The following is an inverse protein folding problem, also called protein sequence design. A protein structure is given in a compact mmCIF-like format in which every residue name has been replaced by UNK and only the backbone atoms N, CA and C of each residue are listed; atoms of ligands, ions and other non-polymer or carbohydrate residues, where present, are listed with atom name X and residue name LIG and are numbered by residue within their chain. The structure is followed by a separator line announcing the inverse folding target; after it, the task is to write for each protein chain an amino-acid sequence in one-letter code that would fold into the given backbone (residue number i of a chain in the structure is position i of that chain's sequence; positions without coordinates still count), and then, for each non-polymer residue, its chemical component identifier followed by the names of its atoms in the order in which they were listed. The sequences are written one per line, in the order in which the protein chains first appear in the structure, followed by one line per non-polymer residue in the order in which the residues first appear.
data_IF_852444095823
#
_entry.id   IF_852444095823
#
_cell.length_a   1.000
_cell.length_b   1.000
_cell.length_c   1.000
_cell.angle_alpha   90.00
_cell.angle_beta   90.00
_cell.angle_gamma   90.00
#
_symmetry.space_group_name_H-M   'P 1'
#
loop_
_entity.id
_entity.type
_entity.pdbx_description
1 polymer ?
#
# COMPACT_ATOMS: atom_id res chain seq x y z
N UNK A 1 10.30 11.18 0.95
CA UNK A 1 8.37 11.33 0.62
C UNK A 1 7.79 10.15 1.41
N UNK A 2 6.61 11.15 2.19
CA UNK A 2 5.17 9.69 2.89
C UNK A 2 4.71 9.41 1.34
N UNK A 3 4.42 8.33 1.72
CA UNK A 3 2.91 7.76 1.23
C UNK A 3 1.93 6.95 2.58
N UNK A 4 0.81 7.19 2.44
CA UNK A 4 -0.30 6.85 3.25
C UNK A 4 -0.74 5.78 2.37
N UNK A 5 -1.49 4.75 2.80
CA UNK A 5 -2.31 3.35 1.96
C UNK A 5 -3.63 3.19 3.17
N UNK A 6 -4.68 3.03 2.41
CA UNK A 6 -5.58 2.62 3.46
C UNK A 6 -6.27 1.49 2.35
N UNK A 7 -6.22 0.43 2.59
CA UNK A 7 -6.52 -0.97 2.38
C UNK A 7 -8.17 -1.53 2.77
N UNK A 8 -9.13 -0.76 1.57
CA UNK A 8 -10.33 -1.38 1.98
C UNK A 8 -10.70 -2.14 1.31
N UNK A 9 -11.60 -3.31 1.66
CA UNK A 9 -12.35 -4.12 0.94
C UNK A 9 -12.47 -4.69 0.14
N UNK A 10 -13.22 -3.31 -0.38
CA UNK A 10 -13.53 -2.85 -2.00
C UNK A 10 -12.44 -1.94 -2.95
N UNK A 11 -11.67 -1.55 -2.22
CA UNK A 11 -10.31 -0.68 -2.63
C UNK A 11 -9.28 -0.45 -1.85
N UNK A 12 -8.23 -0.23 -2.65
CA UNK A 12 -7.24 0.21 -1.74
C UNK A 12 -7.15 1.78 -2.36
N UNK A 13 -6.61 2.75 -1.68
CA UNK A 13 -6.21 3.63 -1.75
C UNK A 13 -5.15 4.61 -1.38
N UNK A 14 -4.23 4.93 -2.18
CA UNK A 14 -2.41 5.28 -2.43
C UNK A 14 -3.00 7.08 -1.91
N UNK A 15 -2.11 7.64 -1.34
CA UNK A 15 -2.12 9.23 -1.36
C UNK A 15 -0.56 9.20 -1.58
N UNK A 16 -0.12 10.18 -1.97
CA UNK A 16 1.68 10.65 -1.87
C UNK A 16 1.76 11.70 -2.62
N UNK A 17 2.82 12.53 -2.47
CA UNK A 17 3.37 13.78 -3.19
C UNK A 17 4.39 13.20 -3.99
N UNK A 18 4.18 13.66 -5.28
CA UNK A 18 5.47 13.28 -6.37
C UNK A 18 6.49 14.65 -5.86
N UNK A 19 7.55 14.22 -6.71
CA UNK A 19 9.34 15.20 -6.83
C UNK A 19 8.54 16.92 -6.83
N UNK A 20 7.74 16.92 -7.47
CA UNK A 20 7.04 18.46 -7.68
C UNK A 20 6.33 18.83 -6.56
N UNK A 21 6.12 17.95 -5.76
CA UNK A 21 5.02 18.27 -4.15
C UNK A 21 3.80 17.97 -4.46
N UNK A 22 3.39 18.00 -5.53
CA UNK A 22 1.94 16.94 -6.01
C UNK A 22 1.26 16.12 -5.56
N UNK A 23 -0.16 16.63 -4.94
CA UNK A 23 -0.65 15.53 -3.93
C UNK A 23 -1.30 14.37 -5.60
N UNK A 24 -0.43 13.08 -5.41
CA UNK A 24 -1.25 11.71 -5.91
C UNK A 24 -2.13 11.13 -5.51
N UNK A 25 -3.25 10.89 -5.93
CA UNK A 25 -4.26 9.85 -5.38
C UNK A 25 -4.74 8.98 -6.41
N UNK A 26 -4.75 7.87 -6.04
CA UNK A 26 -4.77 6.27 -6.58
C UNK A 26 -5.68 5.50 -6.39
N UNK A 27 -6.64 4.87 -6.49
CA UNK A 27 -7.78 3.94 -6.12
C UNK A 27 -7.97 2.55 -6.94
N UNK A 28 -7.36 1.50 -6.68
CA UNK A 28 -7.25 0.66 -6.84
C UNK A 28 -8.54 -0.38 -6.67
N UNK A 29 -8.96 -1.23 -7.19
CA UNK A 29 -9.44 -2.41 -6.50
C UNK A 29 -8.67 -3.48 -6.27
N UNK A 30 -9.73 -3.62 -5.02
CA UNK A 30 -8.75 -4.34 -3.54
C UNK A 30 -8.42 -6.39 -4.06
N UNK A 31 -9.21 -6.66 -5.26
CA UNK A 31 -9.01 -8.26 -5.45
C UNK A 31 -7.94 -8.19 -6.82
N UNK A 32 -7.83 -7.30 -7.53
CA UNK A 32 -7.05 -6.67 -8.69
C UNK A 32 -5.67 -6.42 -7.91
N UNK A 33 -6.35 -5.63 -6.79
CA UNK A 33 -4.09 -4.92 -6.25
C UNK A 33 -3.72 -6.36 -5.34
N UNK A 34 -4.55 -6.89 -5.05
CA UNK A 34 -3.47 -8.51 -4.25
C UNK A 34 -3.01 -9.49 -4.99
N UNK A 35 -3.60 -9.66 -6.21
CA UNK A 35 -3.43 -10.32 -7.58
C UNK A 35 -1.84 -10.16 -8.27
N UNK A 36 -1.91 -8.55 -8.41
CA UNK A 36 -1.15 -7.84 -8.74
C UNK A 36 0.44 -7.29 -7.82
N UNK A 37 0.14 -7.26 -6.57
CA UNK A 37 0.74 -6.44 -6.28
C UNK A 37 1.44 -7.59 -4.69
N UNK A 38 0.47 -8.38 -4.26
CA UNK A 38 0.06 -9.33 -2.99
C UNK A 38 1.36 -10.93 -4.02
N UNK A 39 1.98 -11.27 -2.16
CA UNK A 39 2.82 -11.88 -2.56
C UNK A 39 2.58 -13.03 -0.86
N UNK A 40 2.69 -14.13 -1.55
CA UNK A 40 2.68 -15.37 -0.10
C UNK A 40 3.91 -15.79 -0.22
N UNK A 41 4.26 -15.54 1.60
CA UNK A 41 5.31 -15.54 2.00
C UNK A 41 5.15 -16.35 3.32
N UNK A 42 6.39 -17.44 3.46
CA UNK A 42 6.09 -18.29 4.60
C UNK A 42 5.42 -17.59 6.11
N UNK A 43 5.46 -16.37 6.43
CA UNK A 43 5.16 -15.24 7.22
C UNK A 43 3.68 -14.52 7.14
N UNK A 44 3.23 -15.22 5.80
CA UNK A 44 2.10 -14.97 5.49
C UNK A 44 1.76 -14.30 4.22
N UNK A 45 0.26 -13.21 3.97
CA UNK A 45 0.55 -12.95 2.82
C UNK A 45 1.20 -11.50 2.74
N UNK A 46 1.93 -10.88 2.15
CA UNK A 46 2.53 -9.57 1.69
C UNK A 46 2.10 -8.28 0.64
N UNK A 47 2.37 -7.30 0.78
CA UNK A 47 2.19 -6.57 -0.50
C UNK A 47 3.96 -6.09 -0.74
N UNK A 48 4.32 -6.55 -1.83
CA UNK A 48 5.16 -5.90 -2.57
C UNK A 48 5.27 -4.69 -2.88
N UNK A 49 5.70 -3.61 -1.97
CA UNK A 49 5.67 -2.32 -2.66
C UNK A 49 6.68 -1.76 -3.47
N UNK A 50 7.43 -2.29 -4.08
CA UNK A 50 8.45 -2.27 -5.31
C UNK A 50 7.49 -2.59 -6.05
N UNK A 51 7.09 -3.05 -6.44
CA UNK A 51 6.34 -3.91 -7.69
C UNK A 51 5.00 -2.61 -7.50
N UNK A 52 4.80 -1.69 -6.54
CA UNK A 52 3.58 -0.59 -6.65
C UNK A 52 4.43 0.60 -7.68
N UNK A 53 5.53 0.46 -7.57
CA UNK A 53 6.23 1.70 -8.54
C UNK A 53 6.51 3.09 -7.75
N UNK A 54 6.16 3.12 -6.65
CA UNK A 54 6.17 3.94 -5.80
C UNK A 54 7.05 4.94 -5.82
N UNK A 55 8.51 4.77 -6.26
CA UNK A 55 9.52 4.97 -6.32
C UNK A 55 10.22 5.67 -5.10
N UNK A 56 11.17 6.06 -4.89
CA UNK A 56 11.78 6.82 -3.22
C UNK A 56 10.74 7.04 -2.31
N UNK A 57 10.71 6.65 -0.85
CA UNK A 57 9.82 7.17 -0.39
C UNK A 57 10.67 6.76 1.52
N UNK A 58 10.38 7.50 2.08
CA UNK A 58 10.68 7.73 3.49
C UNK A 58 10.53 6.94 4.67
N UNK A 59 9.01 6.78 4.49
CA UNK A 59 7.95 6.51 5.10
C UNK A 59 6.51 6.36 4.64
N UNK A 60 5.91 4.49 4.88
CA UNK A 60 4.62 4.48 4.35
C UNK A 60 3.85 3.88 5.89
N UNK A 61 2.49 4.68 5.55
CA UNK A 61 1.74 4.61 6.94
C UNK A 61 0.57 3.90 6.14
N UNK A 62 0.08 3.19 6.49
CA UNK A 62 -0.92 1.91 6.09
C UNK A 62 -2.14 1.97 7.36
N UNK A 63 -3.50 2.28 6.90
CA UNK A 63 -4.47 2.23 7.38
C UNK A 63 -5.62 1.02 6.95
N UNK A 64 -6.88 1.15 7.83
CA UNK A 64 -8.09 -0.01 7.18
C UNK A 64 -8.43 -1.20 7.48
N UNK A 65 -9.00 -1.98 6.95
CA UNK A 65 -9.23 -3.47 6.71
C UNK A 65 -8.58 -4.67 6.35
N UNK A 66 -7.70 -4.22 5.51
CA UNK A 66 -6.84 -5.37 4.76
C UNK A 66 -5.64 -5.37 5.32
N UNK A 67 -5.50 -4.77 6.46
CA UNK A 67 -4.41 -5.14 7.26
C UNK A 67 -4.13 -6.19 8.18
N UNK A 68 -4.50 -6.63 8.50
CA UNK A 68 -5.17 -7.76 9.05
C UNK A 68 -4.84 -9.07 7.99
N UNK A 69 -4.81 -8.83 6.88
CA UNK A 69 -4.82 -10.13 5.55
C UNK A 69 -3.47 -9.71 4.79
N UNK A 70 -3.16 -8.60 5.03
CA UNK A 70 -1.53 -8.44 3.94
C UNK A 70 -1.27 -7.31 4.80
N UNK A 71 0.15 -7.79 5.25
CA UNK A 71 1.18 -7.18 5.86
C UNK A 71 2.04 -6.09 4.54
N UNK A 72 1.87 -4.78 5.00
CA UNK A 72 2.76 -3.95 4.08
C UNK A 72 4.31 -4.41 4.51
N UNK A 73 5.64 -4.78 3.79
CA UNK A 73 6.48 -5.03 4.31
C UNK A 73 7.05 -3.44 5.05
N UNK A 74 7.45 -3.19 5.56
CA UNK A 74 8.13 -1.50 6.17
C UNK A 74 6.90 -0.67 6.27
N UNK A 75 5.81 -0.74 6.66
CA UNK A 75 4.57 0.30 7.18
C UNK A 75 4.71 0.32 8.07
N UNK A 76 4.36 1.56 8.77
CA UNK A 76 4.04 1.71 9.71
C UNK A 76 2.47 1.49 10.28
N UNK A 77 1.69 0.68 10.47
CA UNK A 77 -0.06 0.33 10.67
C UNK A 77 -0.38 1.56 12.02
N UNK A 78 -1.62 1.94 11.54
CA UNK A 78 -2.19 2.80 12.43
C UNK A 78 -3.95 2.29 12.15
N UNK A 79 -4.44 2.75 13.31
CA UNK A 79 -6.16 2.21 13.72
C UNK A 79 -6.96 3.17 12.40
#
# INVERSE_FOLDING_TARGET
MRVGIDIGSRYVKIARYDTAGRLILEKHDSARFYREYGRATPEGFVIDMESLGLGDYDEVVATGYGRERAKLAGATEIP
#
